data_IF_222727109614
#
_entry.id   IF_222727109614
#
_cell.length_a   1.000
_cell.length_b   1.000
_cell.length_c   1.000
_cell.angle_alpha   90.00
_cell.angle_beta   90.00
_cell.angle_gamma   90.00
#
_symmetry.space_group_name_H-M   'P 1'
#
loop_
_entity.id
_entity.type
_entity.pdbx_description
1 polymer ?
#
# COMPACT_ATOMS: atom_id res chain seq x y z
N UNK A 1 -1.36 8.17 4.95
CA UNK A 1 -0.53 6.89 3.93
C UNK A 1 -0.26 7.19 3.50
N UNK A 2 0.96 6.81 2.10
CA UNK A 2 1.04 7.08 0.97
C UNK A 2 1.23 5.55 0.53
N UNK A 3 -0.03 5.24 -0.67
CA UNK A 3 0.42 3.94 -1.67
C UNK A 3 1.34 3.77 -3.08
N UNK A 4 2.70 3.27 -2.67
CA UNK A 4 3.43 3.22 -3.80
C UNK A 4 2.42 2.99 -5.45
N UNK A 5 1.92 3.38 -6.20
CA UNK A 5 1.41 3.29 -7.11
C UNK A 5 2.69 2.37 -8.20
N UNK A 6 2.27 1.34 -8.59
CA UNK A 6 2.37 0.57 -9.87
C UNK A 6 1.83 1.79 -11.18
N UNK A 7 2.97 2.29 -11.93
CA UNK A 7 2.95 3.44 -13.53
C UNK A 7 1.84 2.97 -13.82
N UNK A 8 0.74 3.60 -14.30
CA UNK A 8 -0.74 3.17 -15.57
C UNK A 8 -1.37 2.51 -14.69
N UNK A 9 -1.34 2.01 -13.83
CA UNK A 9 -3.03 1.48 -12.92
C UNK A 9 -3.55 2.26 -11.98
N UNK A 10 -3.19 3.33 -11.60
CA UNK A 10 -3.90 4.13 -10.79
C UNK A 10 -4.00 3.90 -9.02
N UNK A 11 -3.29 2.96 -9.23
CA UNK A 11 -3.61 1.76 -7.66
C UNK A 11 -3.31 3.42 -6.43
N UNK A 12 -4.27 2.89 -5.96
CA UNK A 12 -4.20 3.67 -3.95
C UNK A 12 -5.05 3.03 -3.65
N UNK A 13 -4.62 3.33 -2.21
CA UNK A 13 -5.52 3.07 -0.87
C UNK A 13 -7.10 3.69 -0.98
N UNK A 14 -7.94 3.13 -1.01
CA UNK A 14 -9.42 3.68 -0.51
C UNK A 14 -10.02 3.88 0.36
N UNK A 15 -9.58 3.39 1.69
CA UNK A 15 -9.70 3.58 3.21
C UNK A 15 -8.32 2.64 3.71
N UNK A 16 -8.46 3.35 5.22
CA UNK A 16 -7.40 3.04 6.25
C UNK A 16 -8.35 2.51 7.23
N UNK A 17 -8.30 1.64 8.70
CA UNK A 17 -8.70 1.32 9.61
C UNK A 17 -7.45 1.15 10.47
N UNK A 18 -7.16 1.49 11.62
CA UNK A 18 -6.14 1.22 12.53
C UNK A 18 -7.15 1.10 13.91
N UNK A 19 -6.23 0.10 14.41
CA UNK A 19 -7.02 -0.56 15.72
C UNK A 19 -5.95 -0.85 16.71
N UNK A 20 -6.57 -0.21 17.98
CA UNK A 20 -5.59 -0.97 19.03
C UNK A 20 -6.85 -2.03 20.05
N UNK A 21 -6.16 -2.92 20.57
CA UNK A 21 -7.50 -4.22 21.19
C UNK A 21 -8.51 -4.34 20.65
N UNK A 22 -8.65 -4.74 19.18
CA UNK A 22 -9.90 -4.31 18.15
C UNK A 22 -10.92 -2.97 18.23
N UNK A 23 -10.35 -2.18 19.07
CA UNK A 23 -10.92 -0.42 19.17
C UNK A 23 -10.14 0.59 17.85
N UNK A 24 -11.21 0.79 17.07
CA UNK A 24 -10.90 1.63 16.21
C UNK A 24 -10.72 2.97 16.72
N UNK A 25 -8.99 3.49 16.12
CA UNK A 25 -8.19 4.50 17.09
C UNK A 25 -8.50 5.77 15.59
N UNK A 26 -8.24 5.17 14.13
CA UNK A 26 -8.07 5.94 13.35
C UNK A 26 -8.53 6.06 12.40
N UNK A 27 -9.37 6.77 11.25
CA UNK A 27 -9.27 6.12 10.06
C UNK A 27 -9.08 6.84 8.86
N UNK A 28 -8.56 6.43 7.73
CA UNK A 28 -8.94 7.35 6.58
C UNK A 28 -9.20 6.96 5.17
N UNK A 29 -10.38 7.65 4.35
CA UNK A 29 -11.15 7.53 3.27
C UNK A 29 -10.48 8.16 1.57
N UNK A 30 -10.46 7.67 1.08
CA UNK A 30 -9.97 8.64 -0.22
C UNK A 30 -10.72 9.18 -0.69
N UNK A 31 -10.78 10.80 -1.26
CA UNK A 31 -11.15 11.47 -1.93
C UNK A 31 -11.65 11.70 -3.07
N UNK A 32 -10.95 11.12 -4.23
CA UNK A 32 -10.92 10.72 -5.28
C UNK A 32 -9.68 11.15 -6.36
N UNK A 33 -9.80 11.48 -7.03
CA UNK A 33 -8.33 11.61 -7.64
C UNK A 33 -8.34 13.06 -7.66
N UNK A 34 -7.91 13.76 -6.78
CA UNK A 34 -7.81 15.33 -6.69
C UNK A 34 -6.32 15.67 -6.00
N UNK A 35 -5.40 16.57 -6.55
CA UNK A 35 -4.12 16.79 -5.89
C UNK A 35 -3.78 15.58 -5.80
N UNK A 36 -2.86 15.41 -4.43
CA UNK A 36 -1.84 14.24 -4.56
C UNK A 36 -3.07 12.74 -4.00
N UNK A 37 -3.52 11.96 -4.84
CA UNK A 37 -4.47 10.99 -4.86
C UNK A 37 -3.82 10.08 -4.30
N UNK A 38 -2.77 9.97 -4.15
CA UNK A 38 -1.91 8.60 -3.69
C UNK A 38 -1.69 8.58 -1.78
N UNK A 39 -1.61 9.88 -1.36
CA UNK A 39 -1.76 10.14 -0.04
C UNK A 39 -3.20 9.76 0.84
N UNK A 40 -3.20 8.90 2.12
CA UNK A 40 -4.81 9.21 2.38
C UNK A 40 -4.11 9.56 4.13
N UNK A 41 -4.96 10.79 4.14
CA UNK A 41 -5.05 11.40 5.54
C UNK A 41 -5.62 10.55 6.61
N UNK A 42 -4.45 10.02 7.99
CA UNK A 42 -5.24 9.66 8.84
C UNK A 42 -6.02 10.30 9.93
N UNK A 43 -7.10 10.24 10.49
CA UNK A 43 -7.46 10.74 11.70
C UNK A 43 -8.47 10.49 12.34
N UNK A 44 -8.42 10.43 13.95
CA UNK A 44 -7.49 11.22 14.37
C UNK A 44 -6.57 11.02 14.47
N UNK A 45 -5.40 11.97 14.67
CA UNK A 45 -4.04 12.09 14.58
C UNK A 45 -3.51 10.60 15.55
N UNK A 46 -2.92 9.92 14.95
CA UNK A 46 -2.55 8.85 16.40
C UNK A 46 -1.16 8.97 16.33
N UNK A 47 -0.53 8.52 17.46
CA UNK A 47 0.79 7.97 18.30
C UNK A 47 1.25 6.54 18.28
N UNK A 48 2.22 6.11 17.94
CA UNK A 48 2.48 4.31 17.74
C UNK A 48 3.09 4.52 18.90
N UNK A 49 3.04 3.83 20.13
CA UNK A 49 4.18 3.37 21.16
C UNK A 49 5.08 2.26 20.58
N UNK A 50 6.44 2.22 20.34
CA UNK A 50 7.73 1.26 20.11
C UNK A 50 7.34 0.03 21.41
N UNK A 51 7.45 -1.19 20.57
CA UNK A 51 6.97 -2.66 21.13
C UNK A 51 5.28 -2.49 21.02
N UNK A 52 4.51 -1.83 20.62
CA UNK A 52 3.07 -2.06 20.87
C UNK A 52 2.41 -2.76 19.48
N UNK A 53 1.64 -3.30 19.88
CA UNK A 53 1.21 -4.31 18.66
C UNK A 53 -0.30 -2.98 18.05
N UNK A 54 -0.39 -3.02 16.62
CA UNK A 54 -1.43 -2.29 16.47
C UNK A 54 -1.86 -3.02 15.27
N UNK A 55 -3.49 -3.05 14.79
CA UNK A 55 -4.05 -3.71 13.78
C UNK A 55 -4.29 -2.76 12.60
N UNK A 56 -4.42 -3.60 11.51
CA UNK A 56 -5.22 -2.29 10.51
C UNK A 56 -5.49 -3.16 9.22
N UNK A 57 -6.55 -2.19 8.66
CA UNK A 57 -7.01 -3.22 7.74
C UNK A 57 -6.87 -1.35 6.47
N UNK A 58 -6.44 -1.93 5.26
CA UNK A 58 -6.68 -1.41 4.06
C UNK A 58 -7.26 -2.22 3.19
N UNK A 59 -8.06 -1.19 2.51
CA UNK A 59 -8.80 -1.01 1.38
C UNK A 59 -8.10 -0.63 0.10
N UNK A 60 -7.93 -1.31 -1.52
CA UNK A 60 -7.06 -0.78 -1.91
C UNK A 60 -7.91 -0.87 -3.28
N UNK A 61 -7.92 0.00 -4.18
CA UNK A 61 -8.78 0.17 -5.45
C UNK A 61 -7.77 0.73 -6.37
N UNK A 62 -7.90 -0.04 -7.74
CA UNK A 62 -6.97 -0.02 -9.18
C UNK A 62 -5.36 -0.87 -8.76
N UNK A 63 -5.18 -1.03 -7.63
CA UNK A 63 -3.73 -2.18 -7.52
C UNK A 63 -3.80 -3.41 -8.22
N UNK A 64 -2.82 -3.08 -8.74
CA UNK A 64 -2.49 -4.84 -9.32
C UNK A 64 -2.27 -5.83 -8.37
N UNK A 65 -3.28 -7.07 -8.75
CA UNK A 65 -2.99 -8.02 -7.94
C UNK A 65 -1.56 -8.77 -8.22
N UNK A 66 -1.13 -8.30 -6.85
CA UNK A 66 0.77 -8.72 -6.92
C UNK A 66 0.76 -10.34 -6.86
N UNK A 67 1.40 -10.87 -7.77
CA UNK A 67 2.07 -12.33 -7.77
C UNK A 67 2.99 -12.74 -7.06
N UNK A 68 2.94 -13.02 -5.92
CA UNK A 68 4.18 -13.49 -4.96
C UNK A 68 4.77 -15.02 -5.73
N UNK A 69 4.75 -14.98 -6.46
CA UNK A 69 4.99 -16.19 -7.13
C UNK A 69 5.76 -16.39 -8.55
N UNK A 70 7.62 -17.23 -8.17
CA UNK A 70 8.13 -16.60 -9.49
C UNK A 70 8.50 -18.53 -9.60
N UNK A 71 8.26 -19.24 -10.31
CA UNK A 71 7.81 -18.35 -11.75
C UNK A 71 6.10 -18.39 -11.79
N UNK A 72 5.15 -17.78 -12.89
CA UNK A 72 3.99 -18.20 -12.56
C UNK A 72 3.24 -18.43 -14.16
N UNK A 73 2.56 -19.44 -14.05
CA UNK A 73 2.39 -20.21 -15.46
C UNK A 73 1.25 -19.27 -16.18
N UNK A 74 0.93 -18.26 -16.46
CA UNK A 74 -0.30 -17.93 -16.79
C UNK A 74 -0.70 -18.58 -18.50
N UNK A 75 -2.39 -18.27 -18.84
CA UNK A 75 -2.64 -19.01 -19.88
C UNK A 75 -1.89 -17.86 -21.00
N UNK A 76 -1.09 -18.51 -22.15
CA UNK A 76 -0.19 -17.99 -22.95
C UNK A 76 1.14 -17.88 -22.52
N UNK A 77 1.64 -18.41 -21.48
CA UNK A 77 3.57 -18.48 -21.07
C UNK A 77 3.28 -17.81 -19.39
N UNK A 78 4.93 -18.13 -19.41
CA UNK A 78 5.51 -18.12 -18.21
C UNK A 78 5.66 -16.78 -17.70
N UNK A 79 5.23 -16.44 -16.77
CA UNK A 79 5.50 -14.46 -16.10
C UNK A 79 6.57 -15.23 -15.52
N UNK A 80 7.68 -14.10 -15.36
CA UNK A 80 9.22 -13.93 -14.37
C UNK A 80 8.87 -13.08 -14.39
N UNK A 81 9.72 -12.69 -13.09
CA UNK A 81 9.99 -10.71 -12.44
C UNK A 81 11.11 -11.45 -11.82
N UNK A 82 12.09 -11.03 -12.01
CA UNK A 82 13.77 -11.18 -11.96
C UNK A 82 14.14 -9.64 -10.99
N UNK A 83 13.39 -8.64 -11.52
CA UNK A 83 13.32 -7.59 -10.50
C UNK A 83 12.64 -6.03 -10.95
N UNK A 84 12.19 -5.22 -9.68
CA UNK A 84 11.45 -4.22 -9.73
C UNK A 84 11.74 -2.91 -9.29
N UNK A 85 11.99 -1.67 -9.78
CA UNK A 85 12.58 -0.57 -9.92
C UNK A 85 11.24 0.73 -9.36
N UNK A 86 11.42 1.02 -8.42
CA UNK A 86 9.75 1.97 -7.63
C UNK A 86 10.20 3.28 -8.52
N UNK A 87 9.38 3.53 -7.85
CA UNK A 87 9.12 5.39 -8.14
C UNK A 87 10.54 6.10 -7.88
N UNK A 88 10.96 5.81 -6.91
CA UNK A 88 12.06 6.34 -6.18
C UNK A 88 13.60 5.58 -6.97
N UNK A 89 13.37 4.91 -8.15
CA UNK A 89 14.87 4.13 -8.60
C UNK A 89 15.53 2.69 -7.76
N UNK A 90 14.75 2.76 -6.56
CA UNK A 90 15.23 1.59 -5.69
C UNK A 90 14.74 0.33 -6.51
N UNK A 91 15.76 -0.71 -6.74
CA UNK A 91 15.51 -2.28 -7.23
C UNK A 91 15.13 -2.89 -6.37
N UNK A 92 13.88 -3.28 -6.22
CA UNK A 92 14.00 -5.02 -5.57
C UNK A 92 13.86 -6.11 -6.22
N UNK A 93 14.25 -7.26 -5.43
CA UNK A 93 14.71 -8.62 -6.10
C UNK A 93 13.42 -9.57 -5.95
N UNK A 94 13.01 -9.22 -4.36
CA UNK A 94 11.58 -10.23 -3.74
C UNK A 94 10.84 -9.25 -3.53
N UNK A 95 10.84 -8.54 -2.53
CA UNK A 95 9.49 -7.54 -1.85
C UNK A 95 9.47 -6.15 -2.24
N UNK A 96 8.61 -5.85 -2.58
CA UNK A 96 8.23 -4.41 -2.75
C UNK A 96 7.86 -3.27 -1.97
N UNK A 97 7.71 -2.58 -1.71
CA UNK A 97 7.10 -1.60 -0.89
C UNK A 97 5.68 -1.51 -1.36
N UNK A 98 4.89 -1.90 -0.73
CA UNK A 98 3.17 -1.91 -1.29
C UNK A 98 2.61 -0.08 -0.41
N UNK A 99 2.63 0.31 0.80
CA UNK A 99 2.17 1.29 0.94
C UNK A 99 3.46 1.63 2.15
N UNK A 100 3.34 3.23 2.86
CA UNK A 100 4.29 4.06 3.95
C UNK A 100 3.54 4.55 4.53
N UNK A 101 4.01 4.29 5.99
CA UNK A 101 3.45 5.45 6.98
C UNK A 101 3.93 6.78 7.29
N UNK A 102 3.71 7.55 6.94
CA UNK A 102 4.89 9.03 7.00
C UNK A 102 3.89 9.96 7.79
N UNK A 103 4.66 10.90 8.41
CA UNK A 103 4.34 12.13 8.95
C UNK A 103 4.81 13.16 8.26
N UNK A 104 4.56 14.34 8.63
CA UNK A 104 4.96 15.79 8.33
C UNK A 104 5.64 15.90 9.22
#
# INVERSE_FOLDING_TARGET
LYTYPCVGTGGHTESIKLFENDTLIANGTWNGYKDDWHNVTITPSVTLQAGHTYNYTIVTGSYPRIIHETPFNATGGTITCTSFEDANGKVHYDWIPAVRLWKE
#
